data_IF_890205067010
#
_entry.id   IF_890205067010
#
_cell.length_a   1.000
_cell.length_b   1.000
_cell.length_c   1.000
_cell.angle_alpha   90.00
_cell.angle_beta   90.00
_cell.angle_gamma   90.00
#
_symmetry.space_group_name_H-M   'P 1'
#
loop_
_entity.id
_entity.type
_entity.pdbx_description
1 polymer ?
#
# COMPACT_ATOMS: atom_id res chain seq x y z
N UNK A 1 -4.94 -37.91 -1.32
CA UNK A 1 -5.53 -37.67 -2.86
C UNK A 1 -7.01 -37.73 -2.50
N UNK A 2 -7.45 -36.78 -2.68
CA UNK A 2 -7.60 -35.51 -3.29
C UNK A 2 -9.03 -34.49 -3.40
N UNK A 3 -8.89 -33.63 -2.46
CA UNK A 3 -10.49 -33.10 -2.51
C UNK A 3 -10.38 -31.48 -1.95
N UNK A 4 -10.02 -31.44 -0.50
CA UNK A 4 -9.51 -30.29 -0.38
C UNK A 4 -8.54 -29.37 -0.97
N UNK A 5 -7.60 -29.81 -1.68
CA UNK A 5 -6.59 -28.53 -1.99
C UNK A 5 -7.12 -28.16 -3.31
N UNK A 6 -8.35 -29.12 -4.15
CA UNK A 6 -8.36 -28.92 -5.26
C UNK A 6 -9.51 -27.91 -5.14
N UNK A 7 -10.17 -28.22 -4.35
CA UNK A 7 -11.36 -26.76 -3.64
C UNK A 7 -10.93 -25.46 -3.69
N UNK A 8 -9.77 -25.83 -2.39
CA UNK A 8 -9.22 -23.96 -1.87
C UNK A 8 -8.39 -23.65 -3.07
N UNK A 9 -7.78 -24.92 -4.36
CA UNK A 9 -7.40 -24.48 -5.44
C UNK A 9 -8.17 -23.64 -6.67
N UNK A 10 -9.66 -24.08 -6.57
CA UNK A 10 -10.54 -23.92 -7.65
C UNK A 10 -11.36 -22.31 -6.93
N UNK A 11 -11.75 -22.43 -5.37
CA UNK A 11 -11.96 -20.74 -5.05
C UNK A 11 -11.38 -19.98 -5.05
N UNK A 12 -9.89 -20.25 -5.01
CA UNK A 12 -8.88 -19.26 -5.33
C UNK A 12 -8.50 -18.60 -6.61
N UNK A 13 -8.82 -19.81 -7.55
CA UNK A 13 -8.97 -19.34 -9.18
C UNK A 13 -10.57 -18.54 -9.69
N UNK A 14 -11.38 -18.80 -9.35
CA UNK A 14 -12.56 -18.19 -9.07
C UNK A 14 -12.88 -16.74 -8.48
N UNK A 15 -12.07 -16.38 -7.41
CA UNK A 15 -11.91 -15.08 -6.95
C UNK A 15 -10.43 -14.42 -7.74
N UNK A 16 -9.63 -15.37 -8.37
CA UNK A 16 -8.41 -14.60 -9.03
C UNK A 16 -8.78 -13.90 -10.58
N UNK A 17 -9.97 -14.86 -10.86
CA UNK A 17 -11.18 -14.43 -12.10
C UNK A 17 -12.02 -13.40 -11.52
N UNK A 18 -12.29 -13.04 -10.46
CA UNK A 18 -13.39 -11.90 -10.64
C UNK A 18 -12.65 -11.02 -11.20
N UNK A 19 -12.80 -10.85 -12.22
CA UNK A 19 -12.51 -9.36 -13.01
C UNK A 19 -13.69 -8.20 -12.78
N UNK A 20 -13.29 -7.13 -12.88
CA UNK A 20 -13.75 -5.55 -12.81
C UNK A 20 -13.16 -5.39 -13.98
N UNK A 21 -14.40 -4.80 -14.96
CA UNK A 21 -13.96 -3.98 -15.86
C UNK A 21 -14.00 -2.71 -15.76
N UNK A 22 -12.63 -2.38 -16.40
CA UNK A 22 -12.06 -0.53 -16.06
C UNK A 22 -11.91 0.28 -17.41
N UNK A 23 -12.34 1.33 -17.24
CA UNK A 23 -12.29 2.16 -18.23
C UNK A 23 -11.13 2.58 -18.82
N UNK A 24 -10.99 2.63 -20.13
CA UNK A 24 -9.92 2.38 -20.93
C UNK A 24 -8.92 4.01 -20.44
N UNK A 25 -9.46 4.80 -19.94
CA UNK A 25 -8.64 5.93 -19.81
C UNK A 25 -7.53 5.54 -18.47
N UNK A 26 -8.71 4.96 -17.36
CA UNK A 26 -8.08 5.00 -16.15
C UNK A 26 -6.79 3.60 -16.76
N UNK A 27 -7.23 2.46 -17.54
CA UNK A 27 -5.77 1.46 -17.57
C UNK A 27 -4.94 2.09 -17.97
N UNK A 28 -5.20 3.23 -19.35
CA UNK A 28 -4.03 3.45 -20.05
C UNK A 28 -3.34 5.04 -19.22
N UNK A 29 -4.19 5.79 -18.69
CA UNK A 29 -3.23 6.54 -17.51
C UNK A 29 -2.66 6.07 -16.34
N UNK A 30 -2.59 4.65 -15.47
CA UNK A 30 -2.47 3.88 -15.02
C UNK A 30 -0.76 3.70 -15.36
N UNK A 31 -1.20 3.28 -16.86
CA UNK A 31 0.07 2.38 -17.47
C UNK A 31 1.10 3.31 -17.84
N UNK A 32 0.59 4.51 -18.06
CA UNK A 32 1.72 5.92 -18.69
C UNK A 32 2.38 6.33 -17.43
N UNK A 33 1.34 7.08 -16.72
CA UNK A 33 1.87 7.17 -15.14
C UNK A 33 2.54 6.90 -14.05
N UNK A 34 2.42 5.54 -14.24
CA UNK A 34 2.73 4.33 -12.58
C UNK A 34 3.79 3.91 -13.27
N UNK A 35 3.68 3.18 -14.50
CA UNK A 35 4.60 1.81 -14.72
C UNK A 35 5.53 2.37 -15.91
N UNK A 36 5.30 2.99 -16.95
CA UNK A 36 6.56 3.89 -17.78
C UNK A 36 6.94 4.94 -17.35
N UNK A 37 6.11 6.15 -17.13
CA UNK A 37 6.96 6.96 -16.39
C UNK A 37 7.75 6.98 -14.85
N UNK A 38 6.64 6.68 -13.87
CA UNK A 38 7.29 6.01 -12.92
C UNK A 38 7.06 7.45 -11.89
N UNK A 39 6.00 8.34 -12.44
CA UNK A 39 5.59 10.15 -11.92
C UNK A 39 5.60 10.12 -10.49
N UNK A 40 5.77 9.47 -9.61
CA UNK A 40 5.54 9.49 -8.34
C UNK A 40 6.69 9.88 -7.84
N UNK A 41 7.55 8.07 -7.99
CA UNK A 41 8.95 8.77 -7.39
C UNK A 41 9.95 9.71 -7.85
N UNK A 42 9.62 10.04 -9.25
CA UNK A 42 10.41 10.72 -9.86
C UNK A 42 10.21 12.55 -9.18
N UNK A 43 8.91 12.85 -8.89
CA UNK A 43 7.87 14.21 -8.30
C UNK A 43 7.42 15.09 -9.24
N UNK A 44 7.17 14.63 -10.17
CA UNK A 44 6.59 14.49 -11.72
C UNK A 44 5.12 14.26 -11.52
N UNK A 45 4.64 13.51 -10.49
CA UNK A 45 3.20 13.07 -10.58
C UNK A 45 1.87 13.94 -10.24
N UNK A 46 0.94 14.60 -10.86
CA UNK A 46 -0.24 15.49 -10.64
C UNK A 46 -1.44 14.87 -10.65
N UNK A 47 -2.34 15.29 -9.33
CA UNK A 47 -3.70 15.46 -9.53
C UNK A 47 -4.32 16.22 -9.70
N UNK A 48 -5.55 16.33 -10.16
CA UNK A 48 -6.49 17.59 -10.84
C UNK A 48 -5.42 18.79 -10.69
N UNK A 49 -4.63 18.69 -11.33
CA UNK A 49 -3.23 19.93 -11.27
C UNK A 49 -2.63 20.27 -10.45
N UNK A 50 -2.48 19.59 -8.94
CA UNK A 50 -2.02 19.79 -7.95
C UNK A 50 -0.74 18.59 -7.63
N UNK A 51 0.33 19.49 -7.90
CA UNK A 51 1.48 17.86 -7.23
C UNK A 51 1.93 16.94 -5.96
N UNK A 52 1.75 16.01 -6.52
CA UNK A 52 1.83 14.76 -5.68
C UNK A 52 3.13 14.42 -5.11
N UNK A 53 3.22 15.26 -3.81
CA UNK A 53 4.35 15.34 -2.54
C UNK A 53 4.57 14.32 -1.92
N UNK A 54 4.85 13.15 -1.30
CA UNK A 54 4.83 12.55 -0.51
C UNK A 54 5.21 12.79 0.75
N UNK A 55 6.57 13.70 0.40
CA UNK A 55 6.90 14.68 1.74
C UNK A 55 6.17 15.49 3.08
N UNK A 56 4.93 15.32 2.03
CA UNK A 56 3.80 16.00 2.78
C UNK A 56 3.34 15.41 4.10
N UNK A 57 3.93 13.50 3.83
CA UNK A 57 2.89 13.00 5.41
C UNK A 57 3.54 13.12 6.63
N UNK A 58 3.33 13.83 7.72
CA UNK A 58 3.98 13.78 8.36
C UNK A 58 3.40 12.89 9.86
N UNK A 59 1.95 12.98 10.02
CA UNK A 59 1.05 12.76 11.20
C UNK A 59 0.99 11.38 11.42
N UNK A 60 1.64 10.61 10.56
CA UNK A 60 1.10 9.17 10.37
C UNK A 60 2.26 8.09 11.05
N UNK A 61 1.97 7.03 11.06
CA UNK A 61 3.15 5.75 11.21
C UNK A 61 3.24 4.99 9.64
N UNK A 62 3.70 4.52 9.16
CA UNK A 62 4.16 3.74 8.06
C UNK A 62 4.71 2.50 8.45
N UNK A 63 3.69 1.39 7.50
CA UNK A 63 4.18 0.19 7.69
C UNK A 63 3.82 -0.33 6.25
N UNK A 64 4.85 -1.21 5.77
CA UNK A 64 4.73 -1.77 4.49
C UNK A 64 5.47 -3.19 5.41
N UNK A 65 4.60 -4.70 3.68
CA UNK A 65 4.83 -5.63 4.23
C UNK A 65 5.19 -6.52 2.61
N UNK A 66 5.88 -7.03 2.91
CA UNK A 66 6.68 -7.73 1.57
C UNK A 66 6.31 -9.26 1.31
N UNK A 67 6.56 -9.92 0.29
CA UNK A 67 6.77 -10.91 0.41
C UNK A 67 7.98 -11.56 -0.43
N UNK A 68 8.40 -12.76 0.00
CA UNK A 68 9.76 -12.98 -0.02
C UNK A 68 9.89 -13.45 -1.48
N UNK A 69 8.74 -13.88 -2.01
CA UNK A 69 8.97 -14.38 -3.38
C UNK A 69 7.48 -13.80 -4.32
N UNK A 70 7.44 -12.42 -3.68
CA UNK A 70 6.43 -11.47 -4.59
C UNK A 70 7.00 -11.33 -6.35
N UNK A 71 6.66 -12.32 -7.20
CA UNK A 71 6.72 -12.01 -8.00
C UNK A 71 5.83 -10.68 -9.57
N UNK A 72 5.09 -9.99 -8.47
CA UNK A 72 4.27 -9.05 -9.18
C UNK A 72 4.69 -7.66 -9.04
N UNK A 73 4.33 -7.40 -7.18
CA UNK A 73 5.76 -6.65 -6.52
C UNK A 73 6.70 -7.05 -5.46
N UNK A 74 7.69 -7.32 -6.45
CA UNK A 74 9.17 -7.36 -6.07
C UNK A 74 9.52 -6.78 -5.20
N UNK A 75 10.58 -7.26 -4.36
CA UNK A 75 11.28 -6.89 -2.71
C UNK A 75 11.89 -5.39 -3.01
N UNK A 76 11.46 -4.84 -2.53
CA UNK A 76 11.76 -3.50 -2.15
C UNK A 76 10.93 -2.22 -3.13
N UNK A 77 9.80 -2.55 -3.81
CA UNK A 77 8.80 -1.90 -4.28
C UNK A 77 7.98 -1.42 -3.50
N UNK A 78 7.55 -1.52 -2.33
CA UNK A 78 6.38 -0.89 -1.35
C UNK A 78 7.53 -0.45 -0.67
N UNK A 79 8.67 -1.23 -0.01
CA UNK A 79 9.73 -0.45 0.73
C UNK A 79 9.94 0.70 0.09
N UNK A 80 10.14 1.05 -0.61
CA UNK A 80 10.44 2.23 -1.33
C UNK A 80 9.49 3.33 -1.09
N UNK A 81 8.57 3.06 -0.33
CA UNK A 81 7.52 4.04 0.39
C UNK A 81 8.31 5.02 1.31
N UNK A 82 8.96 4.31 2.04
CA UNK A 82 9.89 5.01 3.08
C UNK A 82 10.47 5.81 2.17
N UNK A 83 11.27 5.83 1.90
CA UNK A 83 12.32 6.81 1.16
C UNK A 83 11.85 7.94 0.49
N UNK A 84 10.04 7.60 0.06
CA UNK A 84 9.55 8.68 -0.53
C UNK A 84 8.88 9.18 0.54
N UNK A 85 8.33 9.07 1.93
CA UNK A 85 7.25 9.68 3.04
C UNK A 85 8.97 9.97 3.93
N UNK A 86 9.33 11.02 3.56
CA UNK A 86 11.08 11.45 4.43
C UNK A 86 10.67 12.04 5.35
N UNK A 87 9.49 12.78 5.72
CA UNK A 87 9.43 13.76 6.85
C UNK A 87 8.44 13.09 7.91
N UNK A 88 8.06 11.11 7.82
CA UNK A 88 7.63 10.68 8.84
C UNK A 88 9.26 10.36 9.77
N UNK A 89 8.22 10.60 10.92
CA UNK A 89 9.93 10.18 11.67
C UNK A 89 10.23 8.67 11.65
N UNK A 90 11.46 8.25 12.12
CA UNK A 90 12.27 6.81 11.36
C UNK A 90 11.70 5.96 12.54
N UNK A 91 11.44 6.51 13.33
CA UNK A 91 11.01 5.26 15.12
C UNK A 91 9.57 5.06 14.85
N UNK A 92 8.55 5.96 13.45
CA UNK A 92 7.56 5.53 13.19
C UNK A 92 7.23 4.60 11.87
N UNK A 93 8.30 4.26 11.29
CA UNK A 93 8.66 3.52 9.80
C UNK A 93 8.59 2.14 10.82
N UNK A 94 7.86 0.93 9.95
CA UNK A 94 7.94 -0.48 9.86
C UNK A 94 7.90 -0.76 8.63
N UNK A 95 8.53 -2.25 9.22
CA UNK A 95 8.70 -2.71 7.55
C UNK A 95 8.83 -4.40 7.80
N UNK A 96 8.30 -4.99 7.08
CA UNK A 96 8.23 -6.52 7.09
C UNK A 96 8.04 -7.45 6.05
N UNK A 97 9.54 -8.27 5.54
CA UNK A 97 9.30 -8.97 4.79
C UNK A 97 8.69 -10.77 5.12
N UNK A 98 7.62 -11.29 4.43
CA UNK A 98 7.43 -12.38 5.15
C UNK A 98 7.83 -13.56 4.12
N UNK A 99 8.62 -14.50 5.10
CA UNK A 99 9.48 -15.14 3.86
C UNK A 99 8.52 -16.21 3.82
N UNK A 100 9.09 -16.82 2.57
CA UNK A 100 8.30 -18.16 1.48
C UNK A 100 7.05 -17.53 0.74
N UNK A 101 6.24 -16.62 0.89
CA UNK A 101 5.45 -16.17 0.18
C UNK A 101 5.35 -15.33 -0.95
N UNK A 102 4.16 -15.89 -1.68
CA UNK A 102 4.31 -14.94 -3.38
C UNK A 102 3.49 -13.91 -3.04
N UNK A 103 2.73 -13.17 -3.98
CA UNK A 103 1.82 -12.01 -3.76
C UNK A 103 1.15 -12.08 -2.85
N UNK A 104 0.35 -12.97 -2.73
CA UNK A 104 -1.38 -13.40 -2.20
C UNK A 104 -1.26 -13.47 -0.62
N UNK A 105 -0.12 -14.21 -0.46
CA UNK A 105 0.52 -14.92 0.22
C UNK A 105 0.49 -13.65 1.41
N UNK A 106 0.60 -12.29 1.38
CA UNK A 106 1.02 -11.53 1.88
C UNK A 106 -0.15 -10.27 2.73
N UNK A 107 -1.73 -11.22 1.61
CA UNK A 107 -2.78 -11.27 2.56
C UNK A 107 -4.24 -11.89 2.67
N UNK A 108 -3.08 -12.89 2.11
CA UNK A 108 -4.72 -14.16 1.95
C UNK A 108 -3.62 -15.55 2.89
N UNK A 109 -4.33 -16.41 3.19
CA UNK A 109 -3.87 -17.60 3.95
C UNK A 109 -3.50 -18.11 5.37
N UNK A 110 -2.81 -18.82 5.70
CA UNK A 110 -2.94 -19.07 7.01
C UNK A 110 -1.51 -18.31 7.49
N UNK A 111 -0.75 -18.42 6.55
CA UNK A 111 0.62 -17.51 7.19
C UNK A 111 0.12 -15.98 7.41
N UNK A 112 -0.60 -15.45 6.53
CA UNK A 112 -1.06 -14.00 6.65
C UNK A 112 -1.93 -13.94 7.95
N UNK A 113 -2.59 -15.10 8.04
CA UNK A 113 -3.47 -14.61 9.50
C UNK A 113 -2.31 -15.15 10.79
N UNK A 114 -1.57 -15.72 11.04
CA UNK A 114 -0.83 -16.44 12.18
C UNK A 114 0.17 -15.11 12.49
N UNK A 115 0.96 -14.79 11.12
CA UNK A 115 1.76 -13.86 10.75
C UNK A 115 2.06 -12.50 11.12
N UNK A 116 1.19 -12.21 9.73
CA UNK A 116 1.43 -10.64 9.24
C UNK A 116 0.03 -9.68 10.29
N UNK A 117 -1.34 -10.33 9.96
CA UNK A 117 -2.04 -9.75 11.15
C UNK A 117 -1.91 -9.45 12.40
N UNK A 118 -1.42 -10.20 13.42
CA UNK A 118 -0.65 -9.51 14.32
C UNK A 118 -0.17 -8.71 14.54
N UNK A 119 1.26 -8.47 13.13
CA UNK A 119 1.85 -7.31 13.32
C UNK A 119 0.97 -6.10 13.04
N UNK A 120 0.03 -6.34 12.09
CA UNK A 120 -0.45 -5.04 12.11
C UNK A 120 -1.49 -4.94 12.72
N UNK A 121 -2.07 -5.46 13.44
CA UNK A 121 -2.55 -5.08 14.78
C UNK A 121 -1.94 -4.49 15.60
N UNK A 122 -0.57 -5.41 15.93
CA UNK A 122 0.49 -4.68 16.77
C UNK A 122 0.91 -2.81 16.71
N UNK A 123 0.75 -3.43 15.14
CA UNK A 123 1.60 -1.51 14.51
C UNK A 123 0.67 -0.72 14.72
N UNK A 124 -0.90 -1.16 14.45
CA UNK A 124 -1.79 -0.46 14.93
C UNK A 124 -2.46 0.40 16.46
N UNK A 125 -2.07 -0.56 16.91
CA UNK A 125 -2.08 -0.62 18.57
C UNK A 125 -1.10 0.46 18.98
N UNK A 126 0.16 0.05 18.69
CA UNK A 126 1.14 1.00 19.25
C UNK A 126 1.08 2.53 18.40
N UNK A 127 0.45 2.48 17.46
CA UNK A 127 0.35 3.96 16.77
C UNK A 127 -0.95 4.71 16.68
N UNK A 128 -1.85 3.87 17.01
CA UNK A 128 -3.44 4.45 16.74
C UNK A 128 -4.01 5.04 18.03
N UNK A 129 -3.39 5.11 19.06
CA UNK A 129 -3.55 5.39 20.79
C UNK A 129 -2.89 6.69 20.95
N UNK A 130 -2.24 6.72 20.09
CA UNK A 130 -0.48 8.29 20.76
C UNK A 130 -1.07 9.25 19.74
N UNK A 131 -1.48 10.52 20.55
CA UNK A 131 -1.66 11.80 20.02
C UNK A 131 -2.47 11.93 19.19
N UNK A 132 -4.02 12.04 19.28
CA UNK A 132 -4.69 13.02 18.29
C UNK A 132 -4.83 14.04 18.70
N UNK A 133 -3.81 15.20 18.66
CA UNK A 133 -3.72 16.39 18.40
C UNK A 133 -4.61 16.69 17.53
N UNK A 134 -6.07 17.05 17.87
CA UNK A 134 -7.10 18.05 16.99
C UNK A 134 -6.22 18.84 15.95
N UNK A 135 -6.51 18.91 14.82
CA UNK A 135 -5.73 20.07 13.75
C UNK A 135 -7.19 20.39 13.73
N UNK A 136 -6.91 21.66 14.56
CA UNK A 136 -8.36 22.91 13.74
C UNK A 136 -8.33 23.21 12.47
N UNK A 137 -9.22 22.80 12.08
CA UNK A 137 -9.38 23.63 10.18
C UNK A 137 -8.97 24.69 10.36
N UNK A 138 -8.02 24.87 9.61
CA UNK A 138 -7.49 26.53 8.60
C UNK A 138 -8.89 26.70 7.93
N UNK A 139 -9.46 28.00 8.10
CA UNK A 139 -10.14 28.46 7.09
C UNK A 139 -9.95 29.50 6.49
N UNK A 140 -9.69 28.17 4.64
CA UNK A 140 -9.16 29.27 3.70
C UNK A 140 -10.34 30.62 3.79
N UNK A 141 -9.76 31.96 3.63
CA UNK A 141 -10.28 32.52 3.33
C UNK A 141 -10.33 32.98 1.70
N UNK A 142 -11.48 32.66 1.30
CA UNK A 142 -11.64 32.81 -0.56
C UNK A 142 -11.27 34.32 -0.56
N UNK A 143 -10.47 34.74 -1.26
CA UNK A 143 -9.95 36.29 -2.12
C UNK A 143 -10.83 36.17 -2.91
N UNK A 144 -11.99 37.85 -2.80
CA UNK A 144 -12.67 37.84 -3.24
C UNK A 144 -11.55 38.19 -5.09
N UNK A 145 -11.38 38.29 -6.35
CA UNK A 145 -11.97 39.15 -7.34
C UNK A 145 -12.96 38.43 -8.48
#
# INVERSE_FOLDING_TARGET
HDGDNAEKHREFYDEYLAVMDLTAEFYLQTVDTVFVRQALPKGTMTHRGVAVDPSAIRNVALFTVEGENDDISGLGQTKAAHDLCINIPADRHAHYMQPAVGHYGVFNGSRFRSEIVPRIVDFITSYGRQNRVAVKPKLVRTGKK
#
